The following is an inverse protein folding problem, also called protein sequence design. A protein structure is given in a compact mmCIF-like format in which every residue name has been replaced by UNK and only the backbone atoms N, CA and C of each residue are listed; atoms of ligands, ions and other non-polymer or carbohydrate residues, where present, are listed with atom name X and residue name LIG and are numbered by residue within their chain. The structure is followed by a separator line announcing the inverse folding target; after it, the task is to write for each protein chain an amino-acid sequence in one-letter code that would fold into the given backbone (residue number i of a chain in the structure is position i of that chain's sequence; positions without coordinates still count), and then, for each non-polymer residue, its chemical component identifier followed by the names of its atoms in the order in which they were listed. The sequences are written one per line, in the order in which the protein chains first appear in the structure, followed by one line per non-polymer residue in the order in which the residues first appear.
data_IF_922374423671
#
_entry.id   IF_922374423671
#
_cell.length_a   1.000
_cell.length_b   1.000
_cell.length_c   1.000
_cell.angle_alpha   90.00
_cell.angle_beta   90.00
_cell.angle_gamma   90.00
#
_symmetry.space_group_name_H-M   'P 1'
#
loop_
_entity.id
_entity.type
_entity.pdbx_description
1 polymer ?
#
# COMPACT_ATOMS: atom_id res chain seq x y z
N UNK A 1 -27.92 1.88 21.36
CA UNK A 1 -26.51 1.43 19.89
C UNK A 1 -25.18 2.69 18.91
N UNK A 2 -24.35 2.31 19.66
CA UNK A 2 -23.62 3.07 19.38
C UNK A 2 -23.00 3.39 17.83
N UNK A 3 -21.64 4.32 17.67
CA UNK A 3 -21.42 4.99 16.28
C UNK A 3 -19.98 3.44 15.82
N UNK A 4 -20.54 2.01 16.72
CA UNK A 4 -19.65 1.51 16.08
C UNK A 4 -19.91 0.56 14.78
N UNK A 5 -19.37 0.26 13.94
CA UNK A 5 -19.96 0.06 12.66
C UNK A 5 -19.91 -1.61 12.70
N UNK A 6 -20.78 -2.56 12.28
CA UNK A 6 -21.03 -4.22 12.75
C UNK A 6 -20.85 -4.97 11.37
N UNK A 7 -20.29 -4.66 10.44
CA UNK A 7 -19.79 -4.81 9.32
C UNK A 7 -18.20 -5.96 9.84
N UNK A 8 -18.10 -7.13 9.03
CA UNK A 8 -16.53 -7.84 9.48
C UNK A 8 -15.73 -7.75 8.13
N UNK A 9 -15.90 -6.47 7.46
CA UNK A 9 -14.49 -6.56 6.71
C UNK A 9 -13.89 -4.94 6.68
N UNK A 10 -13.18 -4.96 6.29
CA UNK A 10 -12.63 -3.75 6.03
C UNK A 10 -12.96 -2.78 4.64
N UNK A 11 -13.23 -1.39 4.75
CA UNK A 11 -14.03 -0.50 3.82
C UNK A 11 -12.84 0.08 2.92
N UNK A 12 -12.88 -0.08 1.57
CA UNK A 12 -11.51 1.22 1.36
C UNK A 12 -12.43 1.74 0.21
N UNK A 13 -12.65 3.14 0.78
CA UNK A 13 -13.87 3.98 0.40
C UNK A 13 -12.93 4.94 -0.96
N UNK A 14 -13.28 4.99 -2.14
CA UNK A 14 -12.59 6.22 -2.90
C UNK A 14 -13.18 7.26 -2.64
N UNK A 15 -12.37 8.35 -2.62
CA UNK A 15 -12.61 9.48 -2.05
C UNK A 15 -11.84 11.04 -3.43
N UNK A 16 -12.35 12.12 -3.34
CA UNK A 16 -11.55 13.19 -4.21
C UNK A 16 -10.12 13.20 -3.99
N UNK A 17 -10.13 13.36 -3.09
CA UNK A 17 -8.36 13.47 -2.98
C UNK A 17 -7.93 12.56 -2.61
N UNK A 18 -7.93 10.86 -2.68
CA UNK A 18 -7.30 9.56 -1.95
C UNK A 18 -8.50 8.71 -2.18
N UNK A 19 -8.53 7.94 -0.83
CA UNK A 19 -9.47 7.29 -0.35
C UNK A 19 -9.02 7.34 0.93
N UNK A 20 -10.20 6.61 1.72
CA UNK A 20 -10.61 6.21 2.91
C UNK A 20 -10.65 4.39 3.04
N UNK A 21 -9.90 3.80 4.76
CA UNK A 21 -9.87 3.00 4.97
C UNK A 21 -10.89 3.01 6.50
N UNK A 22 -11.77 2.13 6.66
CA UNK A 22 -12.85 2.02 7.65
C UNK A 22 -12.67 0.48 8.28
N UNK A 23 -12.24 0.95 9.08
CA UNK A 23 -12.09 -0.59 10.25
C UNK A 23 -12.76 -0.76 11.33
N UNK A 24 -13.65 -1.42 11.39
CA UNK A 24 -14.63 -1.77 12.89
C UNK A 24 -13.72 -2.45 13.57
N UNK A 25 -13.65 -2.22 14.75
CA UNK A 25 -13.01 -2.95 16.12
C UNK A 25 -14.47 -3.12 16.96
N UNK A 26 -13.68 -4.16 17.89
CA UNK A 26 -14.94 -4.47 18.96
C UNK A 26 -15.68 -3.56 19.77
N UNK A 27 -14.97 -2.12 19.78
CA UNK A 27 -15.25 -0.82 20.66
C UNK A 27 -14.91 0.20 20.17
N UNK A 28 -14.72 0.83 18.85
CA UNK A 28 -14.90 2.00 18.44
C UNK A 28 -14.42 1.56 16.30
N UNK A 29 -14.89 2.68 15.83
CA UNK A 29 -14.48 2.43 14.56
C UNK A 29 -13.27 3.16 13.83
N UNK A 30 -11.85 2.95 13.46
CA UNK A 30 -10.63 3.17 13.16
C UNK A 30 -11.22 3.74 11.53
N UNK A 31 -11.03 5.28 11.45
CA UNK A 31 -11.18 6.06 9.92
C UNK A 31 -9.64 6.38 9.85
N UNK A 32 -9.19 6.38 8.49
CA UNK A 32 -8.29 6.94 7.78
C UNK A 32 -8.08 7.60 6.37
N UNK A 33 -8.01 8.68 6.02
CA UNK A 33 -7.84 9.40 4.77
C UNK A 33 -6.54 9.03 4.29
N UNK A 34 -6.37 8.48 3.57
CA UNK A 34 -4.64 8.41 2.78
C UNK A 34 -5.25 9.84 1.58
N UNK A 35 -3.90 10.28 1.53
CA UNK A 35 -4.08 11.19 0.35
C UNK A 35 -2.33 12.04 0.06
N UNK A 36 -2.33 12.63 -1.06
CA UNK A 36 -1.10 13.17 -0.73
C UNK A 36 -1.31 14.83 -1.06
N UNK A 37 0.06 15.14 -0.14
CA UNK A 37 -0.60 16.74 0.51
C UNK A 37 0.33 17.75 -0.86
N UNK A 38 1.16 17.09 -1.90
CA UNK A 38 1.33 17.72 -2.92
C UNK A 38 0.62 17.96 -3.84
N UNK A 39 -0.86 17.53 -3.81
CA UNK A 39 -1.65 17.33 -4.45
C UNK A 39 -2.94 18.48 -3.96
N UNK A 40 -3.20 17.53 -2.67
CA UNK A 40 -4.66 18.37 -2.07
C UNK A 40 -4.15 18.80 -1.01
N UNK A 41 -4.66 20.05 -0.77
CA UNK A 41 -5.22 20.59 0.36
C UNK A 41 -5.26 20.36 1.84
N UNK A 42 -4.86 20.31 3.01
CA UNK A 42 -5.46 19.60 4.16
C UNK A 42 -6.70 20.19 4.56
N UNK A 43 -6.97 21.47 4.51
CA UNK A 43 -8.44 21.96 4.89
C UNK A 43 -9.40 21.20 3.84
N UNK A 44 -9.15 20.70 2.58
CA UNK A 44 -10.35 19.84 1.86
C UNK A 44 -10.18 18.87 2.52
N UNK A 45 -9.57 17.89 2.22
CA UNK A 45 -9.03 16.62 3.07
C UNK A 45 -10.44 16.21 4.46
N UNK A 46 -9.82 17.39 4.75
CA UNK A 46 -10.48 17.31 6.40
C UNK A 46 -12.14 17.89 6.21
N UNK A 47 -12.65 18.55 5.51
CA UNK A 47 -13.91 19.24 4.84
C UNK A 47 -14.30 17.29 4.49
N UNK A 48 -13.99 16.81 3.60
CA UNK A 48 -14.22 15.91 2.85
C UNK A 48 -14.50 14.59 3.85
N UNK A 49 -13.80 14.31 4.71
CA UNK A 49 -13.33 13.23 5.79
C UNK A 49 -14.73 13.63 6.81
N UNK A 50 -15.03 14.86 7.22
CA UNK A 50 -16.26 15.02 8.04
C UNK A 50 -17.49 14.66 6.97
N UNK A 51 -17.33 15.22 5.45
CA UNK A 51 -18.92 14.48 5.03
C UNK A 51 -18.99 13.00 5.08
N UNK A 52 -17.95 12.30 5.13
CA UNK A 52 -18.08 10.54 5.57
C UNK A 52 -18.28 10.24 6.63
N UNK A 53 -17.45 11.06 7.54
CA UNK A 53 -17.99 10.02 8.73
C UNK A 53 -19.24 10.70 9.21
N UNK A 54 -20.17 11.65 8.78
CA UNK A 54 -21.82 12.17 9.28
C UNK A 54 -22.31 11.10 8.25
N UNK A 55 -21.90 10.60 7.06
CA UNK A 55 -22.47 9.67 6.52
C UNK A 55 -22.52 8.13 6.67
N UNK A 56 -21.57 7.96 7.85
CA UNK A 56 -21.38 7.09 8.82
C UNK A 56 -22.15 7.22 10.21
N UNK A 57 -22.48 8.62 10.27
CA UNK A 57 -23.30 8.49 11.66
C UNK A 57 -22.36 8.79 12.73
N UNK A 58 -20.97 9.05 12.74
CA UNK A 58 -19.95 9.51 13.22
C UNK A 58 -19.80 11.10 13.55
N UNK A 59 -20.36 11.15 14.73
CA UNK A 59 -20.52 12.68 15.45
C UNK A 59 -19.26 12.85 16.63
N UNK A 60 -18.67 11.85 16.99
CA UNK A 60 -18.00 12.24 17.90
C UNK A 60 -16.91 11.72 17.82
N UNK A 61 -15.21 12.27 17.71
CA UNK A 61 -14.31 11.14 17.56
C UNK A 61 -13.02 12.09 18.18
N UNK A 62 -12.14 11.43 18.28
CA UNK A 62 -10.99 11.66 19.03
C UNK A 62 -9.89 13.00 18.29
N UNK A 63 -8.78 13.21 18.60
CA UNK A 63 -8.30 14.66 17.95
C UNK A 63 -7.94 13.92 16.86
N UNK A 64 -8.06 14.60 15.47
CA UNK A 64 -7.74 14.25 13.87
C UNK A 64 -5.62 14.12 14.31
N UNK A 65 -5.43 13.11 14.06
CA UNK A 65 -3.84 12.98 13.41
C UNK A 65 -3.12 12.69 12.52
N UNK A 66 -2.02 13.72 11.66
CA UNK A 66 -2.14 13.72 11.01
C UNK A 66 -0.94 13.16 10.59
N UNK A 67 -0.41 11.92 9.97
CA UNK A 67 0.95 11.11 10.05
C UNK A 67 1.42 11.65 8.49
N UNK A 68 2.88 11.81 8.29
CA UNK A 68 3.36 11.62 7.14
C UNK A 68 4.06 10.36 7.31
N UNK A 69 4.23 9.38 6.00
CA UNK A 69 4.79 8.53 5.94
C UNK A 69 5.53 8.29 4.32
N UNK A 70 6.71 7.79 4.45
CA UNK A 70 7.43 7.38 2.99
C UNK A 70 6.92 6.09 2.47
N UNK A 71 6.56 5.86 1.42
CA UNK A 71 6.46 4.81 0.49
C UNK A 71 7.45 4.56 0.14
N UNK A 72 8.07 3.06 0.81
CA UNK A 72 10.05 2.61 0.31
C UNK A 72 10.28 1.56 0.22
N UNK A 73 11.27 0.85 0.10
CA UNK A 73 11.48 -0.63 0.13
C UNK A 73 13.04 -0.41 0.31
N UNK A 74 13.93 -0.57 1.41
CA UNK A 74 15.13 -0.25 2.29
C UNK A 74 15.94 -1.65 1.42
N UNK A 75 16.73 -1.30 0.49
CA UNK A 75 17.80 -2.14 -0.20
C UNK A 75 18.41 -3.18 0.05
N UNK A 76 18.63 -2.93 1.28
CA UNK A 76 19.28 -4.37 1.98
C UNK A 76 18.49 -4.36 3.22
N UNK A 77 17.41 -5.48 3.28
CA UNK A 77 16.70 -5.86 4.34
C UNK A 77 17.70 -6.44 5.71
N UNK A 78 18.27 -7.42 4.92
CA UNK A 78 18.79 -8.13 5.77
C UNK A 78 20.79 -8.14 5.35
N UNK A 79 21.55 -7.97 6.12
CA UNK A 79 22.71 -7.67 5.98
C UNK A 79 23.98 -8.72 6.91
N UNK A 80 23.82 -10.06 7.14
CA UNK A 80 23.67 -11.15 7.74
C UNK A 80 23.98 -10.54 9.03
N UNK A 81 24.11 -9.64 9.53
CA UNK A 81 23.73 -10.02 11.05
C UNK A 81 22.75 -8.97 11.54
N UNK A 82 21.98 -8.16 10.94
CA UNK A 82 20.71 -7.56 11.22
C UNK A 82 19.90 -7.26 10.38
N UNK A 83 18.84 -7.70 10.77
CA UNK A 83 17.60 -7.92 10.29
C UNK A 83 16.51 -6.07 10.42
N UNK A 84 16.49 -5.90 9.24
CA UNK A 84 15.17 -4.43 9.10
C UNK A 84 13.92 -5.04 9.01
N UNK A 85 12.62 -5.41 10.12
CA UNK A 85 12.11 -5.94 9.97
C UNK A 85 10.28 -4.59 10.18
N UNK A 86 9.66 -4.85 9.10
CA UNK A 86 8.47 -4.21 8.98
C UNK A 86 8.48 -2.58 8.67
N UNK A 87 8.18 -2.14 8.89
CA UNK A 87 8.56 -0.20 8.83
C UNK A 87 9.79 -0.29 8.37
N UNK A 88 11.00 -0.69 9.46
CA UNK A 88 12.06 -0.61 8.97
C UNK A 88 13.06 -1.03 7.37
N UNK A 89 12.75 -2.06 6.90
CA UNK A 89 12.78 -2.68 5.80
C UNK A 89 11.85 -2.47 4.63
N UNK A 90 10.26 -1.53 4.74
CA UNK A 90 10.05 -1.41 3.76
C UNK A 90 8.57 -0.42 4.24
N UNK A 91 7.82 0.13 3.73
CA UNK A 91 6.46 0.75 3.88
C UNK A 91 5.72 0.93 2.94
N UNK A 92 4.17 0.76 2.35
CA UNK A 92 3.55 0.97 1.60
C UNK A 92 2.16 1.39 2.25
N UNK A 93 1.43 2.07 1.76
CA UNK A 93 0.25 2.57 2.06
C UNK A 93 -0.98 1.04 2.45
N UNK A 94 -1.84 1.46 3.42
CA UNK A 94 -2.74 0.19 3.78
C UNK A 94 -3.95 -0.36 3.05
N UNK A 95 -3.43 -0.35 1.53
CA UNK A 95 -5.39 -0.23 0.85
C UNK A 95 -5.11 -2.30 0.71
N UNK A 96 -4.30 -2.60 0.91
CA UNK A 96 -4.40 -4.31 0.46
C UNK A 96 -4.00 -4.93 2.10
N UNK A 97 -4.01 -4.19 3.29
CA UNK A 97 -3.35 -4.51 4.83
C UNK A 97 -2.36 -5.73 4.83
N UNK A 98 -1.21 -5.57 3.50
CA UNK A 98 0.04 -6.33 3.60
C UNK A 98 1.47 -5.91 4.74
N UNK A 99 0.82 -4.88 5.45
CA UNK A 99 2.30 -4.78 6.12
C UNK A 99 2.71 -5.87 7.27
N UNK A 100 1.54 -6.24 7.89
CA UNK A 100 2.10 -7.69 9.16
C UNK A 100 2.71 -8.45 7.93
N UNK A 101 1.67 -9.11 7.15
CA UNK A 101 2.03 -10.35 6.31
C UNK A 101 3.31 -10.30 5.77
N UNK A 102 4.26 -9.28 5.66
CA UNK A 102 5.60 -8.59 4.74
C UNK A 102 6.58 -8.66 5.96
N UNK A 103 5.98 -8.33 7.45
CA UNK A 103 6.79 -8.31 8.57
C UNK A 103 7.20 -10.07 9.13
N UNK A 104 5.64 -10.55 8.99
CA UNK A 104 5.54 -12.30 9.08
C UNK A 104 6.94 -12.96 8.10
N UNK A 105 6.70 -12.46 6.53
CA UNK A 105 7.54 -13.26 5.69
C UNK A 105 9.30 -12.51 6.05
N UNK A 106 9.24 -11.62 6.98
CA UNK A 106 10.90 -11.47 6.98
C UNK A 106 11.41 -12.35 8.20
N UNK A 107 10.38 -12.33 9.17
CA UNK A 107 10.70 -12.71 10.47
C UNK A 107 11.22 -14.12 9.81
N UNK A 108 9.97 -14.74 9.32
CA UNK A 108 10.32 -16.32 8.97
C UNK A 108 11.43 -16.39 7.64
N UNK A 109 11.57 -15.62 7.34
CA UNK A 109 12.95 -16.03 6.36
C UNK A 109 14.11 -15.70 7.33
N UNK A 110 14.48 -14.62 7.68
CA UNK A 110 15.74 -14.56 9.30
C UNK A 110 15.72 -16.01 9.89
N UNK A 111 14.57 -16.84 10.74
CA UNK A 111 14.53 -17.30 11.28
C UNK A 111 15.33 -18.76 10.36
N UNK A 112 14.56 -18.93 9.04
CA UNK A 112 15.28 -19.74 8.37
C UNK A 112 16.49 -19.88 8.28
N UNK A 113 17.15 -18.75 7.92
CA UNK A 113 18.46 -18.22 7.61
C UNK A 113 19.44 -18.63 9.02
N UNK A 114 18.83 -18.24 9.82
CA UNK A 114 19.85 -18.56 11.38
C UNK A 114 19.88 -19.97 11.95
N UNK A 115 18.81 -20.42 11.69
CA UNK A 115 18.51 -22.21 12.76
C UNK A 115 18.28 -23.28 11.81
N UNK A 116 18.48 -22.98 10.65
CA UNK A 116 18.02 -24.22 9.38
C UNK A 116 18.74 -24.28 8.56
N UNK A 117 19.83 -22.69 8.48
CA UNK A 117 20.92 -23.31 7.49
C UNK A 117 22.26 -23.82 8.55
N UNK A 118 23.12 -24.31 7.61
CA UNK A 118 24.82 -24.39 8.21
C UNK A 118 25.33 -22.75 7.89
N UNK A 119 26.50 -22.20 8.48
CA UNK A 119 26.89 -20.62 8.60
C UNK A 119 27.73 -20.44 7.44
N UNK A 120 27.94 -21.87 7.08
CA UNK A 120 29.13 -21.30 5.96
C UNK A 120 28.61 -21.02 4.31
N UNK A 121 27.16 -21.08 4.53
CA UNK A 121 26.14 -21.07 3.53
C UNK A 121 25.84 -19.79 3.90
N UNK A 122 25.66 -18.93 5.04
CA UNK A 122 25.10 -17.24 5.39
C UNK A 122 25.19 -16.58 4.24
N UNK A 123 26.92 -15.98 4.16
CA UNK A 123 27.30 -15.03 3.37
C UNK A 123 27.07 -14.88 2.18
N UNK A 124 26.43 -16.19 1.57
CA UNK A 124 26.19 -16.57 0.23
C UNK A 124 24.61 -16.69 -0.06
N UNK A 125 23.71 -16.79 1.23
CA UNK A 125 22.34 -16.83 1.10
C UNK A 125 21.55 -15.20 1.21
N UNK A 126 22.96 -14.46 1.81
CA UNK A 126 22.22 -13.05 2.06
C UNK A 126 21.68 -12.21 0.66
N UNK A 127 22.65 -12.29 -0.02
CA UNK A 127 21.83 -11.62 -1.43
C UNK A 127 20.79 -11.85 -1.55
N UNK A 128 20.15 -13.77 -1.92
CA UNK A 128 18.79 -14.31 -2.21
C UNK A 128 17.86 -13.67 -1.40
N UNK A 129 18.24 -13.65 0.33
CA UNK A 129 17.42 -13.33 0.94
C UNK A 129 16.67 -12.11 0.82
N UNK A 130 17.71 -10.69 0.45
CA UNK A 130 17.27 -9.49 -0.20
C UNK A 130 16.60 -9.56 -1.43
N UNK A 131 16.94 -10.26 -2.57
CA UNK A 131 16.26 -10.31 -3.48
C UNK A 131 14.66 -11.02 -3.62
N UNK A 132 14.61 -11.76 -2.67
CA UNK A 132 12.90 -12.60 -2.27
C UNK A 132 12.58 -10.98 -1.83
N UNK A 133 12.80 -10.81 -0.42
CA UNK A 133 11.99 -9.97 0.54
C UNK A 133 11.87 -8.44 -0.31
N UNK A 134 12.83 -7.97 -1.01
CA UNK A 134 12.50 -7.07 -1.81
C UNK A 134 11.39 -6.86 -2.38
N UNK A 135 11.63 -8.32 -3.70
CA UNK A 135 10.94 -8.73 -4.68
C UNK A 135 9.84 -8.76 -4.13
N UNK A 136 9.34 -9.71 -2.87
CA UNK A 136 7.73 -9.68 -2.40
C UNK A 136 7.26 -8.25 -1.99
N UNK A 137 7.79 -7.31 -1.78
CA UNK A 137 7.55 -5.77 -1.11
C UNK A 137 7.01 -5.24 -2.52
N UNK A 138 7.77 -5.24 -3.48
CA UNK A 138 7.84 -4.51 -4.33
C UNK A 138 6.41 -5.17 -5.38
N UNK A 139 6.57 -6.47 -5.40
CA UNK A 139 5.01 -7.03 -5.78
C UNK A 139 3.98 -6.26 -5.13
N UNK A 140 4.33 -6.32 -3.87
CA UNK A 140 2.87 -5.61 -3.03
C UNK A 140 2.35 -4.33 -3.46
N UNK A 141 3.47 -3.42 -3.64
CA UNK A 141 3.62 -1.93 -4.62
C UNK A 141 2.71 -2.12 -5.75
N UNK A 142 3.22 -3.11 -6.50
CA UNK A 142 2.82 -3.34 -8.04
C UNK A 142 0.88 -3.47 -7.76
N UNK A 143 0.61 -4.40 -6.86
CA UNK A 143 -1.04 -5.08 -6.51
C UNK A 143 -1.51 -3.44 -6.12
N UNK A 144 -0.79 -2.62 -5.39
CA UNK A 144 -1.26 -1.69 -4.66
C UNK A 144 -1.47 -0.50 -5.75
N UNK A 145 -0.51 -0.61 -7.05
CA UNK A 145 -0.02 0.43 -7.75
C UNK A 145 -1.28 0.12 -8.73
N UNK A 146 -1.70 -1.05 -9.42
CA UNK A 146 -3.16 -1.79 -10.25
C UNK A 146 -3.80 -1.07 -9.95
N UNK A 147 -4.63 -0.81 -8.56
CA UNK A 147 -5.65 -0.03 -7.67
C UNK A 147 -5.67 1.10 -8.76
N UNK A 148 -5.06 2.24 -8.81
CA UNK A 148 -5.01 3.69 -9.24
C UNK A 148 -4.88 3.39 -10.43
N UNK A 149 -4.46 2.38 -11.24
CA UNK A 149 -4.16 2.28 -13.14
C UNK A 149 -5.77 2.74 -14.14
N UNK A 150 -7.04 1.92 -13.40
CA UNK A 150 -7.89 2.57 -13.85
C UNK A 150 -8.64 4.19 -13.52
N UNK A 151 -8.04 5.07 -12.50
CA UNK A 151 -8.85 5.82 -11.81
C UNK A 151 -9.74 5.87 -10.86
N UNK A 152 -10.30 6.80 -10.45
CA UNK A 152 -11.74 6.58 -10.09
C UNK A 152 -12.79 7.30 -10.51
N UNK A 153 -13.95 6.97 -9.81
CA UNK A 153 -15.14 8.20 -10.25
C UNK A 153 -15.14 9.38 -10.09
N UNK A 154 -14.01 10.01 -9.15
CA UNK A 154 -14.03 10.68 -9.33
C UNK A 154 -12.83 11.43 -10.12
N UNK A 155 -13.10 12.56 -11.13
CA UNK A 155 -12.29 13.18 -11.91
C UNK A 155 -11.32 14.45 -11.32
N UNK A 156 -10.83 14.11 -10.29
CA UNK A 156 -9.60 14.58 -9.39
C UNK A 156 -8.20 15.22 -10.28
N UNK A 157 -7.37 15.86 -9.72
CA UNK A 157 -5.96 15.79 -9.90
C UNK A 157 -5.50 14.71 -8.77
N UNK A 158 -6.18 14.32 -7.72
CA UNK A 158 -5.27 13.47 -7.22
C UNK A 158 -5.50 11.94 -8.54
N UNK A 159 -6.68 11.26 -8.50
CA UNK A 159 -7.24 10.65 -9.25
C UNK A 159 -6.35 10.71 -11.20
N UNK A 160 -6.12 11.73 -11.57
CA UNK A 160 -5.25 11.61 -13.01
C UNK A 160 -3.75 11.29 -12.56
N UNK A 161 -3.25 12.16 -11.01
CA UNK A 161 -2.04 12.04 -11.08
C UNK A 161 -1.59 10.61 -10.72
N UNK A 162 -2.58 9.48 -10.12
CA UNK A 162 -2.01 8.12 -9.72
C UNK A 162 -2.43 7.27 -10.74
N UNK A 163 -3.44 7.53 -11.25
CA UNK A 163 -3.58 6.82 -12.84
C UNK A 163 -2.47 6.91 -13.85
N UNK A 164 -1.90 7.86 -14.06
CA UNK A 164 -0.69 8.53 -15.25
C UNK A 164 0.60 8.12 -14.49
N UNK A 165 0.37 8.07 -13.03
CA UNK A 165 1.76 7.75 -12.27
C UNK A 165 2.19 6.59 -11.62
N UNK A 166 0.91 5.58 -11.33
CA UNK A 166 1.11 4.68 -10.14
C UNK A 166 1.34 3.25 -11.16
N UNK A 167 1.13 3.46 -12.62
CA UNK A 167 1.08 1.93 -13.54
C UNK A 167 2.37 2.00 -14.00
N UNK A 168 3.29 1.19 -14.24
CA UNK A 168 5.08 1.88 -15.01
C UNK A 168 4.06 1.67 -16.65
N UNK A 169 5.07 2.75 -17.21
CA UNK A 169 4.49 3.40 -18.27
C UNK A 169 5.19 2.61 -19.42
N UNK A 170 6.18 1.24 -19.29
CA UNK A 170 6.71 0.70 -20.11
C UNK A 170 6.25 -1.02 -20.15
N UNK A 171 5.35 -1.34 -21.18
CA UNK A 171 4.82 -2.86 -21.62
C UNK A 171 3.97 -2.41 -22.60
N UNK A 172 3.68 -2.59 -23.28
CA UNK A 172 2.38 -2.85 -24.94
C UNK A 172 1.89 -4.26 -24.49
N UNK A 173 0.80 -4.19 -24.08
CA UNK A 173 -0.27 -5.74 -23.70
C UNK A 173 0.31 -5.94 -25.38
N UNK A 174 0.20 -7.52 -25.72
CA UNK A 174 0.62 -8.31 -26.97
C UNK A 174 -1.35 -8.67 -26.61
N UNK A 175 -1.86 -7.76 -27.80
CA UNK A 175 -3.38 -7.93 -28.23
C UNK A 175 -4.33 -6.91 -27.02
N UNK A 176 -4.36 -5.94 -27.70
CA UNK A 176 -5.35 -5.08 -27.06
C UNK A 176 -6.85 -5.36 -27.23
N UNK A 177 -7.41 -6.35 -27.65
CA UNK A 177 -8.70 -6.84 -27.99
C UNK A 177 -9.36 -8.02 -26.93
N UNK A 178 -7.83 -8.66 -26.01
CA UNK A 178 -8.18 -9.99 -25.32
C UNK A 178 -8.92 -9.88 -24.35
N UNK A 179 -9.58 -8.54 -23.36
CA UNK A 179 -10.33 -8.27 -22.59
C UNK A 179 -11.44 -6.97 -22.39
N UNK A 180 -12.59 -6.68 -22.77
CA UNK A 180 -12.66 -5.45 -22.49
C UNK A 180 -12.96 -4.59 -21.01
N UNK A 181 -11.99 -5.00 -20.10
CA UNK A 181 -12.26 -4.24 -19.09
C UNK A 181 -10.70 -3.63 -19.17
N UNK A 182 -10.22 -2.20 -19.49
CA UNK A 182 -8.59 -1.86 -18.90
C UNK A 182 -8.18 -2.22 -18.01
N UNK A 183 -8.95 -2.91 -16.84
CA UNK A 183 -8.11 -2.85 -15.16
C UNK A 183 -7.82 -4.75 -15.68
N UNK A 184 -8.66 -5.24 -16.44
CA UNK A 184 -8.42 -6.76 -16.00
C UNK A 184 -6.55 -7.16 -17.08
N UNK A 185 -6.90 -6.17 -18.25
CA UNK A 185 -5.52 -5.99 -19.12
C UNK A 185 -4.31 -5.89 -18.01
N UNK A 186 -4.71 -4.81 -17.73
CA UNK A 186 -3.72 -4.35 -16.84
C UNK A 186 -3.34 -5.34 -15.33
N UNK A 187 -4.19 -6.19 -14.92
CA UNK A 187 -4.00 -7.09 -14.51
C UNK A 187 -3.09 -8.35 -14.89
N UNK A 188 -3.59 -8.55 -15.76
CA UNK A 188 -2.66 -9.47 -16.64
C UNK A 188 -0.84 -9.26 -16.79
N UNK A 189 -1.27 -7.83 -17.32
CA UNK A 189 0.58 -7.01 -17.13
C UNK A 189 0.80 -7.64 -16.12
N UNK A 190 0.65 -6.90 -14.67
CA UNK A 190 1.04 -7.35 -13.49
C UNK A 190 1.59 -8.40 -13.07
N UNK A 191 0.48 -9.52 -13.46
CA UNK A 191 0.90 -11.00 -13.08
C UNK A 191 1.95 -11.46 -14.21
N UNK A 192 2.93 -11.01 -15.21
CA UNK A 192 3.67 -10.92 -16.15
C UNK A 192 4.93 -10.29 -15.28
N UNK A 193 4.85 -8.92 -14.63
CA UNK A 193 5.76 -8.98 -14.01
C UNK A 193 6.10 -9.55 -12.88
N UNK A 194 5.31 -10.15 -11.92
CA UNK A 194 5.81 -10.51 -10.78
C UNK A 194 5.88 -12.44 -11.20
N UNK A 195 5.73 -12.51 -12.48
CA UNK A 195 6.26 -13.69 -12.47
C UNK A 195 8.10 -13.87 -13.69
N UNK A 196 8.35 -12.41 -14.22
CA UNK A 196 9.73 -12.23 -14.02
C UNK A 196 10.55 -12.61 -12.99
N UNK A 197 11.63 -13.21 -13.10
CA UNK A 197 12.61 -14.12 -12.29
C UNK A 197 13.49 -12.69 -11.75
N UNK A 198 13.40 -11.80 -11.45
CA UNK A 198 13.79 -10.59 -10.86
C UNK A 198 13.06 -8.93 -10.74
N UNK A 199 12.63 -8.40 -10.51
CA UNK A 199 12.13 -7.06 -10.37
C UNK A 199 13.78 -6.36 -9.67
N UNK A 200 14.52 -5.58 -10.88
CA UNK A 200 15.30 -5.33 -10.22
C UNK A 200 14.85 -3.55 -9.52
N UNK A 201 15.78 -2.98 -8.84
CA UNK A 201 15.74 -1.72 -8.29
C UNK A 201 15.80 -0.75 -9.26
N UNK A 202 16.55 -0.62 -10.39
CA UNK A 202 16.10 -0.13 -11.51
C UNK A 202 14.97 -0.06 -12.39
N UNK A 203 14.81 -1.35 -12.29
CA UNK A 203 13.49 -1.09 -12.60
C UNK A 203 12.56 -0.50 -12.02
N UNK A 204 12.00 -0.90 -10.51
CA UNK A 204 11.55 0.17 -9.35
C UNK A 204 11.66 1.67 -9.58
N UNK A 205 12.62 1.73 -9.72
CA UNK A 205 13.05 3.28 -9.65
C UNK A 205 12.45 3.32 -11.02
N UNK A 206 12.75 2.88 -12.46
CA UNK A 206 12.23 3.37 -13.37
C UNK A 206 10.37 3.13 -14.05
N UNK A 207 9.91 1.99 -12.85
CA UNK A 207 8.73 1.15 -13.08
C UNK A 207 7.68 2.31 -11.67
N UNK A 208 7.62 3.03 -10.79
CA UNK A 208 6.89 3.59 -9.90
C UNK A 208 7.51 4.82 -9.87
N UNK A 209 6.32 6.19 -10.50
CA UNK A 209 6.36 7.57 -9.99
C UNK A 209 6.06 7.80 -9.10
N UNK A 210 6.92 8.60 -8.20
CA UNK A 210 6.66 9.14 -7.15
C UNK A 210 5.52 7.98 -5.78
N UNK A 211 6.01 8.73 -4.65
CA UNK A 211 4.67 8.03 -3.80
C UNK A 211 3.29 8.56 -4.03
N UNK A 212 2.60 7.36 -4.25
CA UNK A 212 1.31 8.17 -5.11
C UNK A 212 0.82 8.95 -3.43
N UNK A 213 0.91 8.16 -2.11
CA UNK A 213 0.27 9.16 -0.95
C UNK A 213 1.83 9.06 -0.37
N UNK A 214 1.66 9.69 0.77
CA UNK A 214 2.52 10.04 1.57
C UNK A 214 2.10 10.55 3.09
N UNK A 215 0.98 10.30 3.02
CA UNK A 215 -0.35 11.23 4.89
C UNK A 215 -1.47 10.23 4.60
N UNK A 216 -1.46 9.73 6.18
CA UNK A 216 -3.13 9.55 6.36
C UNK A 216 -3.70 10.61 7.70
N UNK A 217 -4.50 11.29 7.41
CA UNK A 217 -5.19 11.56 8.37
C UNK A 217 -6.23 10.63 9.08
N UNK A 218 -5.87 10.38 10.65
CA UNK A 218 -6.47 9.38 11.09
C UNK A 218 -7.52 10.09 12.14
N UNK A 219 -8.10 9.57 12.40
CA UNK A 219 -9.90 9.19 13.42
C UNK A 219 -9.88 8.12 14.31
N UNK A 220 -10.77 8.56 15.29
CA UNK A 220 -11.04 7.17 15.53
C UNK A 220 -12.60 7.87 16.11
N UNK A 221 -13.87 6.83 15.79
CA UNK A 221 -15.22 7.37 16.07
C UNK A 221 -15.20 6.45 17.55
N UNK A 222 -15.73 7.55 18.48
CA UNK A 222 -15.91 7.34 19.45
C UNK A 222 -16.94 6.39 19.94
N UNK A 223 -16.51 5.17 20.65
CA UNK A 223 -17.82 4.20 20.84
C UNK A 223 -18.46 4.64 21.40
N UNK A 224 -19.69 4.54 22.14
CA UNK A 224 -20.72 4.66 23.08
C UNK A 224 -20.16 3.58 24.51
#
# INVERSE_FOLDING_TARGET
DGPVLKHTYTRAIARPHGWVFVIPLTAHTSYGYIFNRDISGLEEVEKDFDELLAQDGVTEFEKRAVLRFPNFVHRRIYDGAVARIGNAGGFMEPLEATAIRLAEMQVGMILQMRFNRPAEYQENDVPVVNRFLINDTLTCGLFVGWHYSCGSRYDSPFWRHARDRAWPTYRSATDPAAVGCAALSKFDEMIGLINAPVIDQSDWDRRCGFPLTSFAQMSQGLGA
#
